data_IF_195299743309
#
_entry.id   IF_195299743309
#
_cell.length_a   1.000
_cell.length_b   1.000
_cell.length_c   1.000
_cell.angle_alpha   90.00
_cell.angle_beta   90.00
_cell.angle_gamma   90.00
#
_symmetry.space_group_name_H-M   'P 1'
#
loop_
_entity.id
_entity.type
_entity.pdbx_description
1 polymer ?
#
# COMPACT_ATOMS: atom_id res chain seq x y z
N UNK A 1 4.60 14.51 5.46
CA UNK A 1 4.84 13.53 6.97
C UNK A 1 4.42 13.95 7.92
N UNK A 2 3.97 12.60 8.75
CA UNK A 2 3.62 13.15 9.83
C UNK A 2 4.98 13.33 10.91
N UNK A 3 4.15 14.41 11.65
CA UNK A 3 5.80 14.76 12.98
C UNK A 3 5.27 13.74 13.63
N UNK A 4 6.64 13.30 14.31
CA UNK A 4 6.75 12.43 15.36
C UNK A 4 7.84 12.80 16.67
N UNK A 5 7.29 12.98 17.79
CA UNK A 5 7.61 13.67 18.95
C UNK A 5 7.56 12.74 20.24
N UNK A 6 7.86 13.11 21.46
CA UNK A 6 7.43 12.32 22.55
C UNK A 6 5.94 12.21 23.07
N UNK A 7 5.78 10.99 23.15
CA UNK A 7 4.20 10.24 23.52
C UNK A 7 4.01 10.06 21.95
N UNK A 8 4.79 9.83 20.69
CA UNK A 8 3.62 9.46 19.48
C UNK A 8 4.41 8.12 19.49
N UNK A 9 3.50 7.01 19.36
CA UNK A 9 3.49 5.39 18.62
C UNK A 9 3.64 4.51 17.46
N UNK A 10 4.10 3.61 17.09
CA UNK A 10 3.46 2.78 16.18
C UNK A 10 4.73 2.89 14.83
N UNK A 11 4.41 2.07 13.50
CA UNK A 11 6.01 1.97 12.61
C UNK A 11 6.67 2.74 12.33
N UNK A 12 5.61 4.41 12.63
CA UNK A 12 6.87 5.33 11.91
C UNK A 12 7.72 5.45 12.67
N UNK A 13 7.51 5.70 14.39
CA UNK A 13 8.24 6.11 15.16
C UNK A 13 9.68 4.59 15.37
N UNK A 14 9.21 3.24 15.46
CA UNK A 14 9.88 2.55 14.96
C UNK A 14 11.29 2.80 14.02
N UNK A 15 10.22 3.07 12.72
CA UNK A 15 11.69 3.19 11.66
C UNK A 15 12.31 4.23 11.59
N UNK A 16 12.25 5.44 12.39
CA UNK A 16 12.95 6.51 13.19
C UNK A 16 14.03 6.00 13.80
N UNK A 17 13.92 5.16 15.23
CA UNK A 17 14.67 4.26 15.61
C UNK A 17 15.33 3.67 15.32
N UNK A 18 15.16 2.71 14.41
CA UNK A 18 16.17 1.78 13.30
C UNK A 18 17.06 2.84 12.39
N UNK A 19 16.67 3.78 11.82
CA UNK A 19 17.19 4.73 11.55
C UNK A 19 18.32 5.58 11.91
N UNK A 20 17.86 6.08 13.47
CA UNK A 20 18.72 6.90 14.69
C UNK A 20 20.24 5.82 14.75
N UNK A 21 19.56 4.60 15.30
CA UNK A 21 20.39 3.08 15.97
C UNK A 21 21.28 3.00 15.08
N UNK A 22 21.39 2.78 13.56
CA UNK A 22 21.61 2.34 12.46
C UNK A 22 23.44 3.28 12.03
N UNK A 23 22.52 5.22 12.48
CA UNK A 23 23.23 5.43 12.21
C UNK A 23 24.13 6.54 13.29
N UNK A 24 24.02 5.65 14.41
CA UNK A 24 24.87 5.67 15.28
C UNK A 24 24.41 6.45 16.65
N UNK A 25 23.23 7.13 16.56
CA UNK A 25 22.53 7.73 17.52
C UNK A 25 21.58 7.04 18.26
N UNK A 26 22.21 6.36 19.26
CA UNK A 26 21.43 5.25 19.71
C UNK A 26 20.32 5.34 20.73
N UNK A 27 18.98 5.42 20.39
CA UNK A 27 18.16 5.60 21.21
C UNK A 27 17.25 4.56 21.78
N UNK A 28 18.33 3.24 22.08
CA UNK A 28 18.15 1.88 22.69
C UNK A 28 17.16 1.02 21.96
N UNK A 29 16.48 0.48 22.45
CA UNK A 29 15.26 -0.62 21.90
C UNK A 29 14.62 -0.09 20.41
N UNK A 30 14.22 -0.49 19.21
CA UNK A 30 13.61 0.09 18.79
C UNK A 30 11.85 -0.34 18.83
N UNK A 31 11.46 -0.03 20.02
CA UNK A 31 9.89 -0.26 20.54
C UNK A 31 8.98 0.41 19.43
N UNK A 32 9.01 1.33 19.35
CA UNK A 32 7.82 2.02 18.22
C UNK A 32 7.33 3.25 19.27
N UNK A 33 8.14 3.04 20.14
CA UNK A 33 7.71 4.06 21.45
C UNK A 33 8.43 5.63 21.40
N UNK A 34 7.57 6.40 21.08
CA UNK A 34 8.66 8.14 20.87
C UNK A 34 9.30 8.57 22.34
N UNK A 35 10.03 8.28 23.07
CA UNK A 35 10.16 8.33 25.02
C UNK A 35 11.51 9.62 24.94
N UNK A 36 12.00 9.96 25.95
CA UNK A 36 12.84 10.59 26.16
C UNK A 36 14.41 10.07 25.75
N UNK A 37 14.92 8.89 25.24
CA UNK A 37 15.74 8.36 24.77
C UNK A 37 15.40 8.94 23.50
N UNK A 38 14.56 8.86 22.12
CA UNK A 38 14.61 8.94 20.85
C UNK A 38 14.68 10.32 20.69
N UNK A 39 14.15 11.18 21.62
CA UNK A 39 14.00 12.72 21.88
C UNK A 39 15.80 13.03 21.88
N UNK A 40 16.44 12.90 22.98
CA UNK A 40 17.68 12.92 22.86
C UNK A 40 18.46 12.64 21.91
N UNK A 41 18.55 11.27 20.82
CA UNK A 41 19.06 10.67 20.19
C UNK A 41 18.71 11.77 18.91
N UNK A 42 17.48 11.99 19.05
CA UNK A 42 17.02 12.98 17.44
C UNK A 42 18.03 14.17 18.14
N UNK A 43 17.46 14.61 18.69
CA UNK A 43 18.55 16.23 19.13
C UNK A 43 19.78 16.15 18.70
N UNK A 44 20.87 15.14 19.40
CA UNK A 44 22.15 14.58 19.13
C UNK A 44 21.86 15.01 17.73
N UNK A 45 21.31 13.73 16.74
CA UNK A 45 21.75 13.74 15.38
C UNK A 45 21.12 15.36 14.58
N UNK A 46 20.32 16.14 15.08
CA UNK A 46 19.74 17.09 14.42
C UNK A 46 21.05 18.32 14.49
N UNK A 47 21.27 18.40 15.44
CA UNK A 47 22.56 19.43 16.06
C UNK A 47 23.69 18.60 15.20
N UNK A 48 24.11 17.12 15.30
CA UNK A 48 25.17 16.75 13.88
C UNK A 48 24.86 16.95 12.45
N UNK A 49 23.72 17.07 11.98
CA UNK A 49 23.07 17.72 10.84
C UNK A 49 22.94 18.68 10.41
N UNK A 50 23.16 20.06 11.43
CA UNK A 50 23.28 20.94 10.97
C UNK A 50 21.61 21.00 11.05
N UNK A 51 20.18 20.82 11.55
CA UNK A 51 19.25 21.23 11.67
C UNK A 51 18.83 21.91 13.03
N UNK A 52 17.58 22.66 13.35
CA UNK A 52 16.95 23.11 14.00
C UNK A 52 16.78 21.85 14.90
N UNK A 53 17.79 22.27 16.38
CA UNK A 53 17.58 21.30 17.58
C UNK A 53 16.34 21.35 18.39
N UNK A 54 15.45 20.96 18.03
CA UNK A 54 13.91 20.51 18.70
C UNK A 54 13.17 18.98 18.92
N UNK A 55 14.09 18.44 18.96
CA UNK A 55 13.62 16.83 19.08
C UNK A 55 12.37 16.50 18.37
N UNK A 56 11.78 16.68 17.38
CA UNK A 56 10.44 16.61 16.85
C UNK A 56 11.38 16.19 14.97
N UNK A 57 10.68 15.04 15.01
CA UNK A 57 11.03 14.37 13.28
C UNK A 57 9.92 14.83 12.39
N UNK A 58 10.48 16.26 12.12
CA UNK A 58 9.77 16.96 10.73
C UNK A 58 10.43 16.45 9.32
N UNK A 59 9.76 17.34 8.54
CA UNK A 59 10.24 17.12 6.95
C UNK A 59 11.78 16.73 6.94
N UNK A 60 12.13 18.32 7.48
CA UNK A 60 13.32 18.24 7.24
C UNK A 60 14.25 17.19 7.65
N UNK A 61 14.04 16.82 9.35
CA UNK A 61 14.92 15.60 9.68
C UNK A 61 14.63 13.91 9.08
N UNK A 62 13.58 14.07 8.60
CA UNK A 62 12.91 12.92 7.73
C UNK A 62 13.77 12.70 6.72
N UNK A 63 13.72 14.06 6.11
CA UNK A 63 14.75 13.83 4.63
C UNK A 63 16.17 13.57 4.76
N UNK A 64 16.56 14.34 6.15
CA UNK A 64 17.94 14.04 6.56
C UNK A 64 18.36 12.08 6.79
N UNK A 65 17.40 12.04 7.22
CA UNK A 65 17.38 10.49 8.10
C UNK A 65 17.49 9.22 6.62
N UNK A 66 16.58 9.64 5.73
CA UNK A 66 16.19 9.11 4.37
C UNK A 66 17.50 8.98 3.92
N UNK A 67 18.22 10.22 3.73
CA UNK A 67 18.85 10.27 2.44
C UNK A 67 20.49 9.71 3.63
N UNK A 68 20.28 9.38 4.88
CA UNK A 68 21.99 8.70 5.34
C UNK A 68 21.41 7.45 5.80
N UNK A 69 20.06 6.61 5.78
CA UNK A 69 20.11 5.74 5.92
C UNK A 69 19.50 4.17 4.30
N UNK A 70 20.51 4.62 3.53
CA UNK A 70 20.68 3.76 2.17
C UNK A 70 20.57 2.51 2.28
N UNK A 71 19.32 1.75 1.78
CA UNK A 71 19.85 0.52 1.88
C UNK A 71 19.73 -0.63 0.21
N UNK A 72 19.97 -1.36 -0.28
CA UNK A 72 21.33 -1.70 -1.73
C UNK A 72 21.01 -3.43 -1.44
N UNK A 73 21.33 -4.32 -2.47
CA UNK A 73 21.46 -5.73 -2.60
C UNK A 73 22.85 -5.66 -1.54
N UNK A 74 22.35 -7.21 -0.95
CA UNK A 74 24.01 -7.10 0.42
C UNK A 74 23.74 -6.13 1.56
N UNK A 75 22.83 -5.37 1.86
CA UNK A 75 22.68 -4.66 2.95
C UNK A 75 21.90 -5.82 3.80
N UNK A 76 22.07 -5.45 5.66
CA UNK A 76 21.39 -6.44 6.42
C UNK A 76 21.21 -5.82 7.38
N UNK A 77 19.83 -6.38 8.40
CA UNK A 77 19.96 -5.85 9.84
C UNK A 77 18.43 -5.69 9.79
N UNK A 78 17.94 -4.84 11.14
CA UNK A 78 16.57 -4.74 11.41
C UNK A 78 16.38 -3.50 10.75
N UNK A 79 16.55 -2.93 10.26
CA UNK A 79 16.10 -2.05 9.05
C UNK A 79 15.89 -2.41 7.96
N UNK A 80 16.92 -3.19 7.57
CA UNK A 80 16.21 -4.01 5.88
C UNK A 80 15.15 -4.90 6.53
N UNK A 81 14.60 -5.68 7.55
CA UNK A 81 13.53 -6.18 8.12
C UNK A 81 12.62 -5.63 8.11
N UNK A 82 12.52 -4.32 8.59
CA UNK A 82 11.75 -3.07 8.65
C UNK A 82 10.83 -2.56 7.22
N UNK A 83 12.22 -2.64 6.51
CA UNK A 83 12.00 -2.02 4.67
C UNK A 83 11.13 -3.30 4.30
N UNK A 84 11.46 -4.84 4.35
CA UNK A 84 10.85 -5.51 4.01
C UNK A 84 9.31 -6.06 4.30
N UNK A 85 9.29 -5.46 5.75
CA UNK A 85 7.91 -5.57 6.20
C UNK A 85 6.92 -4.57 5.10
N UNK A 86 7.49 -3.32 5.20
CA UNK A 86 6.92 -2.31 4.61
C UNK A 86 6.65 -2.28 3.33
N UNK A 87 7.39 -2.94 2.28
CA UNK A 87 7.18 -3.44 1.06
C UNK A 87 6.37 -4.54 0.76
N UNK A 88 6.21 -5.68 1.36
CA UNK A 88 5.12 -6.45 2.03
C UNK A 88 3.65 -6.06 2.03
N UNK A 89 3.51 -5.40 3.21
CA UNK A 89 2.39 -4.53 3.57
C UNK A 89 1.56 -3.50 2.47
N UNK A 90 2.53 -3.47 1.42
CA UNK A 90 2.28 -2.32 0.53
C UNK A 90 2.30 -3.27 -1.41
N UNK A 91 2.13 -4.55 -0.79
CA UNK A 91 1.68 -5.49 -1.84
C UNK A 91 2.74 -5.75 -2.42
N UNK A 92 4.42 -4.79 -2.72
CA UNK A 92 5.32 -5.64 -3.06
C UNK A 92 5.85 -6.68 -2.77
N UNK A 93 6.33 -8.10 -3.20
CA UNK A 93 6.46 -9.16 -2.93
C UNK A 93 7.85 -9.21 -2.50
N UNK A 94 8.16 -8.96 -1.25
CA UNK A 94 10.02 -8.88 -0.92
C UNK A 94 10.54 -10.31 -0.67
N UNK A 95 9.37 -10.86 -0.34
CA UNK A 95 9.67 -12.56 0.21
C UNK A 95 9.91 -12.12 1.94
N UNK A 96 9.75 -13.17 2.56
CA UNK A 96 10.46 -12.89 3.85
C UNK A 96 10.95 -11.67 4.87
N UNK A 97 10.52 -11.39 5.64
CA UNK A 97 11.04 -9.81 6.77
C UNK A 97 12.31 -10.64 7.20
N UNK A 98 13.67 -11.27 6.52
CA UNK A 98 14.52 -11.98 7.17
C UNK A 98 15.88 -11.01 7.53
N UNK A 99 15.33 -9.66 6.73
CA UNK A 99 16.43 -9.02 7.04
C UNK A 99 18.11 -8.95 6.26
N UNK A 100 17.75 -9.65 4.91
CA UNK A 100 18.93 -9.63 4.14
C UNK A 100 18.30 -8.65 2.48
N UNK A 101 18.87 -8.12 2.63
CA UNK A 101 18.36 -7.47 0.97
C UNK A 101 18.90 -7.94 0.20
N UNK A 102 18.01 -9.06 -0.68
CA UNK A 102 18.71 -9.84 -1.78
C UNK A 102 17.65 -9.92 -2.78
N UNK A 103 17.81 -10.50 -3.99
CA UNK A 103 16.86 -10.44 -5.15
C UNK A 103 15.40 -10.27 -5.14
N UNK A 104 14.87 -10.74 -4.24
CA UNK A 104 13.39 -10.60 -4.08
C UNK A 104 13.25 -9.18 -3.52
N UNK A 105 13.84 -8.93 -2.35
CA UNK A 105 13.58 -7.50 -1.90
C UNK A 105 14.14 -6.08 -2.77
N UNK A 106 15.15 -6.48 -4.07
CA UNK A 106 15.20 -5.43 -4.95
C UNK A 106 14.51 -5.52 -5.66
N UNK A 107 14.12 -6.32 -6.42
CA UNK A 107 12.63 -6.54 -7.22
C UNK A 107 11.67 -5.89 -6.29
N UNK A 108 11.06 -5.71 -5.23
CA UNK A 108 10.20 -5.27 -5.02
C UNK A 108 10.15 -4.05 -4.69
N UNK A 109 11.54 -3.58 -4.59
CA UNK A 109 11.97 -2.18 -4.45
C UNK A 109 12.05 -1.47 -5.98
N UNK A 110 12.59 -2.04 -6.91
CA UNK A 110 12.15 -2.01 -8.15
C UNK A 110 10.80 -1.37 -8.87
N UNK A 111 9.76 -2.69 -8.14
CA UNK A 111 8.37 -2.26 -8.36
C UNK A 111 7.69 -0.99 -7.66
N UNK A 112 8.51 -1.03 -6.47
CA UNK A 112 8.24 0.40 -5.54
C UNK A 112 8.26 1.65 -5.97
N UNK A 113 9.06 1.80 -6.75
CA UNK A 113 10.06 2.70 -7.60
C UNK A 113 9.14 2.83 -9.23
N UNK A 114 9.36 1.98 -9.88
CA UNK A 114 8.40 2.12 -10.60
C UNK A 114 7.16 2.42 -10.22
N UNK A 115 6.42 2.14 -10.03
CA UNK A 115 4.97 2.80 -9.24
C UNK A 115 4.42 4.05 -8.77
N UNK A 116 6.00 4.91 -8.22
CA UNK A 116 5.94 5.86 -7.58
C UNK A 116 6.51 6.83 -8.47
N UNK A 117 6.69 6.51 -9.82
CA UNK A 117 7.47 7.49 -10.95
C UNK A 117 8.96 7.68 -10.63
N UNK A 118 9.80 7.26 -10.06
CA UNK A 118 11.04 7.14 -9.43
C UNK A 118 11.75 5.98 -10.35
N UNK A 119 13.20 6.32 -10.67
CA UNK A 119 14.14 6.10 -11.57
C UNK A 119 14.03 3.77 -10.54
N UNK A 120 14.07 2.94 -11.48
CA UNK A 120 14.03 1.74 -10.89
C UNK A 120 15.42 1.74 -10.38
N UNK A 121 15.97 1.80 -9.83
CA UNK A 121 17.60 1.84 -9.27
C UNK A 121 17.52 0.42 -8.42
N UNK A 122 16.64 0.08 -7.89
CA UNK A 122 16.57 -1.28 -6.70
C UNK A 122 17.01 -0.64 -5.21
N UNK A 123 18.01 -0.03 -5.28
CA UNK A 123 17.66 1.48 -3.61
C UNK A 123 16.72 1.92 -2.81
N UNK A 124 17.06 1.70 -1.98
CA UNK A 124 16.52 2.25 -1.10
C UNK A 124 16.94 3.84 -0.39
N UNK A 125 16.95 5.05 -1.17
CA UNK A 125 17.74 6.14 -0.41
C UNK A 125 16.50 6.73 -0.33
N UNK A 126 16.69 8.35 0.17
CA UNK A 126 15.91 8.81 0.07
C UNK A 126 14.23 8.86 -0.88
N UNK A 127 14.24 9.55 -1.71
CA UNK A 127 13.24 9.18 -2.97
C UNK A 127 11.95 7.94 -2.37
N UNK A 128 13.10 7.14 -2.37
CA UNK A 128 12.44 5.51 -2.44
C UNK A 128 12.03 5.17 -0.27
N UNK A 129 12.49 5.63 0.17
CA UNK A 129 11.44 6.03 2.06
C UNK A 129 10.93 6.78 1.66
N UNK A 130 10.71 7.66 1.13
CA UNK A 130 9.48 8.76 0.88
C UNK A 130 8.63 8.10 0.18
N UNK A 131 8.77 7.17 -0.60
CA UNK A 131 7.76 6.31 -1.06
C UNK A 131 7.14 5.25 0.06
N UNK A 132 8.03 4.72 0.47
CA UNK A 132 7.80 3.51 1.39
C UNK A 132 6.71 4.29 2.60
N UNK A 133 7.43 5.27 2.91
CA UNK A 133 6.63 5.98 4.80
C UNK A 133 5.36 6.82 4.01
N UNK A 134 5.44 7.48 2.90
CA UNK A 134 4.60 8.65 1.98
C UNK A 134 3.36 8.67 1.75
N UNK A 135 2.56 7.55 2.71
CA UNK A 135 1.44 6.96 2.73
C UNK A 135 0.61 7.04 4.18
N UNK A 136 1.25 7.52 5.17
CA UNK A 136 0.45 7.39 6.54
C UNK A 136 0.37 8.75 6.95
N UNK A 137 -0.08 9.67 6.31
CA UNK A 137 -1.03 11.27 6.83
C UNK A 137 -0.86 12.08 5.59
N UNK A 138 -1.69 12.86 5.09
CA UNK A 138 -1.68 14.17 4.44
C UNK A 138 -0.92 14.29 3.32
N UNK A 139 -1.59 14.56 2.10
CA UNK A 139 -1.16 15.15 0.91
C UNK A 139 -0.05 14.85 0.09
N UNK A 140 -0.20 13.53 -0.35
CA UNK A 140 0.39 13.35 -1.43
C UNK A 140 -0.60 11.97 -1.63
N UNK A 141 -1.52 11.70 -2.51
CA UNK A 141 -2.75 11.37 -3.00
C UNK A 141 -2.10 10.14 -3.73
N UNK A 142 -1.96 8.77 -3.27
CA UNK A 142 -1.38 7.69 -4.08
C UNK A 142 -1.78 8.06 -5.87
N UNK A 143 -0.97 8.11 -6.38
CA UNK A 143 -1.54 8.33 -8.01
C UNK A 143 -2.91 7.88 -8.57
N UNK A 144 -3.69 8.46 -8.79
CA UNK A 144 -5.13 8.53 -8.99
C UNK A 144 -5.25 7.03 -9.64
N UNK A 145 -5.55 6.08 -9.42
CA UNK A 145 -5.81 4.68 -10.14
C UNK A 145 -6.37 5.49 -11.51
N UNK A 146 -5.47 4.75 -12.59
CA UNK A 146 -5.65 4.71 -13.90
C UNK A 146 -6.07 3.19 -14.85
N UNK A 147 -6.45 3.31 -15.74
CA UNK A 147 -7.00 2.37 -16.60
C UNK A 147 -7.59 2.72 -18.08
N UNK A 148 -7.20 2.01 -19.09
CA UNK A 148 -7.56 2.21 -20.00
C UNK A 148 -8.67 2.03 -20.54
N UNK A 149 -9.98 1.60 -20.02
CA UNK A 149 -11.05 0.85 -19.86
C UNK A 149 -12.06 1.84 -18.36
N UNK A 150 -11.54 1.68 -17.21
CA UNK A 150 -12.66 2.24 -16.27
C UNK A 150 -11.85 3.22 -15.88
N UNK A 151 -13.30 4.45 -15.59
CA UNK A 151 -12.58 5.33 -15.14
C UNK A 151 -12.71 5.34 -13.26
N UNK A 152 -11.75 5.87 -12.59
CA UNK A 152 -12.11 5.70 -11.15
C UNK A 152 -13.77 6.12 -10.07
N UNK A 153 -14.30 7.20 -11.26
CA UNK A 153 -15.89 7.63 -10.76
C UNK A 153 -16.94 6.43 -11.02
N UNK A 154 -16.41 5.28 -11.66
CA UNK A 154 -17.40 4.39 -11.85
C UNK A 154 -17.09 3.04 -10.27
N UNK A 155 -16.28 3.66 -9.58
CA UNK A 155 -15.67 2.65 -8.18
C UNK A 155 -16.56 3.42 -6.94
N UNK A 156 -17.31 4.68 -7.72
CA UNK A 156 -17.64 5.68 -6.13
C UNK A 156 -18.46 4.53 -4.96
N UNK A 157 -18.75 5.02 -3.77
CA UNK A 157 -20.15 3.95 -3.65
C UNK A 157 -21.18 4.62 -3.89
N UNK A 158 -22.10 3.94 -4.11
CA UNK A 158 -23.64 4.48 -4.10
C UNK A 158 -24.76 5.44 -3.84
N UNK A 159 -24.06 5.90 -2.32
CA UNK A 159 -23.96 6.92 -1.64
C UNK A 159 -23.59 8.37 -2.53
N UNK A 160 -22.81 7.81 -3.17
CA UNK A 160 -22.17 9.23 -3.56
C UNK A 160 -20.89 9.45 -3.50
N UNK A 161 -20.74 8.59 -2.26
CA UNK A 161 -18.87 8.93 -0.97
C UNK A 161 -17.93 8.14 -2.65
N UNK A 162 -16.82 9.29 -2.98
CA UNK A 162 -15.79 8.84 -3.80
C UNK A 162 -14.89 7.53 -3.31
N UNK A 163 -14.09 7.09 -3.93
CA UNK A 163 -13.33 6.14 -3.04
C UNK A 163 -12.39 7.07 -2.78
N UNK A 164 -11.63 6.84 -1.55
CA UNK A 164 -10.55 7.52 -0.58
C UNK A 164 -9.55 7.03 -1.11
N UNK A 165 -8.62 7.91 -0.85
CA UNK A 165 -7.08 7.95 -1.71
C UNK A 165 -6.14 6.85 -1.06
N UNK A 166 -7.12 7.03 0.23
CA UNK A 166 -5.83 5.37 1.60
C UNK A 166 -6.31 3.68 0.58
N UNK A 167 -7.36 4.34 -0.36
CA UNK A 167 -7.70 2.87 -1.27
C UNK A 167 -7.18 3.02 -2.45
N UNK A 168 -6.39 3.74 -2.69
CA UNK A 168 -6.05 3.95 -4.67
C UNK A 168 -5.64 2.88 -4.32
N UNK A 169 -4.43 2.43 -4.21
CA UNK A 169 -3.46 1.29 -4.40
C UNK A 169 -4.48 -0.01 -5.03
N UNK A 170 -5.28 -0.28 -3.74
CA UNK A 170 -6.48 -1.29 -3.84
C UNK A 170 -7.12 -1.16 -5.35
N UNK A 171 -8.03 0.08 -5.38
CA UNK A 171 -8.62 -0.01 -7.00
C UNK A 171 -7.50 0.09 -8.13
N UNK A 172 -6.65 0.35 -7.88
CA UNK A 172 -5.70 -0.10 -9.08
C UNK A 172 -5.28 -1.47 -9.52
N UNK A 173 -4.99 -2.22 -8.34
CA UNK A 173 -5.06 -3.79 -8.64
C UNK A 173 -6.38 -4.12 -9.15
N UNK A 174 -7.55 -3.69 -8.61
CA UNK A 174 -8.84 -4.24 -9.40
C UNK A 174 -9.37 -3.81 -10.15
N UNK A 175 -9.02 -2.74 -10.63
CA UNK A 175 -8.88 -1.95 -12.27
C UNK A 175 -7.96 -2.61 -13.50
N UNK A 176 -6.80 -3.12 -12.46
CA UNK A 176 -6.25 -3.88 -13.59
C UNK A 176 -6.73 -5.51 -13.79
N UNK A 177 -7.28 -6.26 -13.10
CA UNK A 177 -8.04 -7.48 -12.47
C UNK A 177 -9.53 -7.20 -13.54
N UNK A 178 -9.64 -5.94 -13.46
CA UNK A 178 -10.62 -6.33 -14.39
C UNK A 178 -10.35 -5.55 -15.86
N UNK A 179 -9.08 -5.07 -16.72
CA UNK A 179 -8.61 -5.35 -17.42
C UNK A 179 -8.28 -6.92 -18.10
N UNK A 180 -7.82 -7.59 -17.25
CA UNK A 180 -7.58 -8.70 -17.76
C UNK A 180 -9.13 -9.47 -17.69
N UNK A 181 -10.16 -9.78 -17.10
CA UNK A 181 -11.47 -9.86 -17.37
C UNK A 181 -11.99 -9.71 -18.46
N UNK A 182 -11.62 -8.05 -18.98
CA UNK A 182 -12.30 -7.34 -19.90
C UNK A 182 -11.50 -8.34 -21.56
N UNK A 183 -10.60 -8.86 -21.44
CA UNK A 183 -9.72 -9.27 -22.36
C UNK A 183 -9.93 -10.52 -22.71
N UNK A 184 -10.26 -11.37 -21.50
CA UNK A 184 -10.48 -13.04 -21.36
C UNK A 184 -12.06 -12.81 -22.09
N UNK A 185 -12.87 -11.85 -21.88
CA UNK A 185 -13.83 -11.46 -21.99
C UNK A 185 -14.25 -11.20 -23.67
N UNK A 186 -13.31 -11.08 -24.62
CA UNK A 186 -12.86 -10.52 -25.93
C UNK A 186 -13.04 -9.34 -25.80
N UNK A 187 -12.75 -8.65 -24.83
CA UNK A 187 -12.84 -6.98 -25.29
C UNK A 187 -14.14 -6.44 -25.11
N UNK A 188 -15.50 -7.30 -24.32
CA UNK A 188 -16.60 -7.16 -24.04
C UNK A 188 -16.38 -5.33 -22.96
N UNK A 189 -17.30 -5.09 -23.09
CA UNK A 189 -17.83 -3.37 -22.42
C UNK A 189 -18.08 -4.52 -20.55
N UNK A 190 -17.73 -4.10 -19.77
CA UNK A 190 -17.65 -4.28 -18.19
C UNK A 190 -18.65 -2.87 -17.77
N UNK A 191 -19.56 -3.04 -17.09
CA UNK A 191 -20.33 -2.16 -16.26
C UNK A 191 -19.96 -2.64 -14.40
N UNK A 192 -19.41 -2.27 -13.95
CA UNK A 192 -19.37 -1.69 -12.41
C UNK A 192 -20.47 -1.57 -12.20
N UNK A 193 -21.29 -2.57 -10.94
CA UNK A 193 -22.58 -2.41 -10.42
C UNK A 193 -22.70 -1.58 -9.37
N UNK A 194 -21.17 -2.44 -8.57
CA UNK A 194 -21.19 -1.81 -6.91
C UNK A 194 -19.45 -1.90 -6.77
N UNK A 195 -18.97 -0.85 -6.76
CA UNK A 195 -17.54 -0.02 -6.28
C UNK A 195 -17.28 -0.45 -4.66
N UNK A 196 -16.48 0.56 -4.28
CA UNK A 196 -16.39 1.16 -2.92
C UNK A 196 -17.75 1.22 -2.23
N UNK A 197 -17.48 0.94 -0.78
CA UNK A 197 -18.82 0.69 -0.47
C UNK A 197 -18.45 1.72 1.38
N UNK A 198 -19.11 2.85 1.54
CA UNK A 198 -18.86 2.93 3.23
C UNK A 198 -19.85 2.07 4.15
N UNK A 199 -19.14 2.29 5.30
CA UNK A 199 -19.70 1.48 6.40
C UNK A 199 -21.05 1.79 6.69
N UNK A 200 -21.55 2.67 6.41
CA UNK A 200 -23.15 2.95 6.27
C UNK A 200 -23.77 2.22 5.10
N UNK A 201 -23.09 2.56 4.03
CA UNK A 201 -23.86 1.77 2.73
C UNK A 201 -24.17 0.70 3.03
N UNK A 202 -22.65 -0.08 3.40
CA UNK A 202 -22.03 -1.52 3.80
C UNK A 202 -23.32 -2.15 4.41
N UNK A 203 -23.52 -1.82 5.88
CA UNK A 203 -24.61 -2.06 7.04
C UNK A 203 -25.89 -2.04 6.15
N UNK A 204 -26.46 -1.19 5.48
CA UNK A 204 -27.64 -0.67 4.36
C UNK A 204 -28.27 -1.79 3.69
N UNK A 205 -26.99 -2.48 2.76
CA UNK A 205 -27.38 -3.49 1.76
C UNK A 205 -26.84 -4.86 2.39
N UNK A 206 -26.51 -4.94 3.92
CA UNK A 206 -26.77 -6.23 4.82
C UNK A 206 -25.24 -6.93 4.38
N UNK A 207 -24.09 -6.07 3.67
CA UNK A 207 -23.20 -6.66 3.15
C UNK A 207 -21.96 -6.89 4.47
N UNK A 208 -21.26 -7.90 4.40
CA UNK A 208 -20.32 -8.51 5.37
C UNK A 208 -19.63 -7.58 5.78
N UNK A 209 -19.45 -8.50 6.96
CA UNK A 209 -18.65 -7.04 7.84
C UNK A 209 -17.36 -6.87 7.33
N UNK A 210 -16.50 -7.81 7.13
CA UNK A 210 -15.23 -7.79 6.58
C UNK A 210 -14.86 -7.65 4.85
N UNK A 211 -16.39 -7.11 4.56
CA UNK A 211 -16.28 -7.05 3.25
C UNK A 211 -15.25 -6.47 2.14
N UNK A 212 -15.07 -6.55 0.78
CA UNK A 212 -14.02 -6.29 0.19
C UNK A 212 -14.12 -4.77 -0.29
N UNK A 213 -15.84 -4.75 -0.81
CA UNK A 213 -15.97 -3.22 -0.95
C UNK A 213 -15.61 -1.95 -0.14
N UNK A 214 -15.04 -2.36 1.09
CA UNK A 214 -15.08 -1.34 2.55
C UNK A 214 -13.69 -0.84 2.10
N UNK A 215 -12.93 -2.01 1.45
CA UNK A 215 -11.50 -1.39 1.15
C UNK A 215 -11.13 -1.00 -0.45
N UNK A 216 -12.07 -0.82 -1.23
CA UNK A 216 -12.18 -0.61 -2.68
C UNK A 216 -11.48 -1.39 -3.39
N UNK A 217 -11.37 -3.05 -3.01
CA UNK A 217 -10.64 -4.05 -3.64
C UNK A 217 -11.71 -5.21 -3.93
N UNK A 218 -13.59 -4.71 -4.13
CA UNK A 218 -13.93 -5.10 -4.89
C UNK A 218 -14.66 -4.69 -5.64
N UNK A 219 -15.17 -5.53 -7.15
CA UNK A 219 -16.16 -4.80 -7.83
C UNK A 219 -17.34 -5.88 -8.05
N UNK A 220 -18.83 -5.37 -8.15
CA UNK A 220 -19.57 -6.44 -8.63
C UNK A 220 -19.93 -6.05 -9.82
N UNK A 221 -19.89 -6.62 -11.22
CA UNK A 221 -19.48 -6.43 -12.25
C UNK A 221 -20.46 -7.21 -13.23
N UNK A 222 -21.18 -6.65 -14.30
CA UNK A 222 -21.37 -7.35 -15.28
C UNK A 222 -21.17 -7.27 -16.71
N UNK A 223 -20.99 -8.36 -17.56
CA UNK A 223 -20.32 -8.11 -18.83
C UNK A 223 -21.10 -8.01 -20.28
N UNK A 224 -21.34 -7.51 -21.13
CA UNK A 224 -22.35 -7.48 -22.07
C UNK A 224 -22.31 -8.43 -23.04
N UNK A 225 -23.42 -8.89 -23.21
CA UNK A 225 -23.52 -9.97 -23.57
C UNK A 225 -23.33 -11.24 -23.07
N UNK A 226 -23.14 -11.45 -22.11
CA UNK A 226 -22.87 -12.61 -21.13
C UNK A 226 -23.49 -12.39 -19.68
N UNK A 227 -24.09 -14.00 -19.54
CA UNK A 227 -24.90 -13.96 -18.45
C UNK A 227 -23.57 -14.49 -17.28
N UNK A 228 -24.49 -13.35 -16.27
CA UNK A 228 -23.18 -13.96 -15.03
C UNK A 228 -22.88 -15.17 -14.31
N UNK A 229 -23.22 -16.68 -14.69
CA UNK A 229 -22.77 -17.67 -14.94
C UNK A 229 -21.49 -17.99 -15.40
N UNK A 230 -21.20 -17.26 -17.04
CA UNK A 230 -20.15 -17.35 -18.07
C UNK A 230 -19.24 -16.70 -17.06
N UNK A 231 -19.48 -15.16 -16.77
CA UNK A 231 -18.70 -14.23 -16.37
C UNK A 231 -17.96 -15.45 -14.86
N UNK A 232 -19.11 -15.72 -13.96
CA UNK A 232 -18.44 -16.48 -12.99
C UNK A 232 -17.04 -17.30 -13.28
N UNK A 233 -17.65 -18.26 -13.79
CA UNK A 233 -16.88 -19.53 -14.79
C UNK A 233 -15.62 -18.70 -15.48
N UNK A 234 -15.51 -18.04 -15.93
CA UNK A 234 -13.95 -17.08 -16.10
C UNK A 234 -13.60 -16.89 -15.43
N UNK A 235 -13.99 -15.95 -14.22
CA UNK A 235 -13.46 -14.89 -13.32
C UNK A 235 -12.83 -16.07 -12.85
N UNK A 236 -13.44 -17.49 -11.67
CA UNK A 236 -12.79 -18.50 -11.50
C UNK A 236 -11.29 -18.80 -11.45
N UNK A 237 -11.55 -19.33 -12.88
CA UNK A 237 -10.04 -19.74 -13.81
C UNK A 237 -9.53 -18.16 -13.66
N UNK A 238 -9.61 -17.69 -13.97
CA UNK A 238 -8.41 -16.45 -14.47
C UNK A 238 -8.00 -15.54 -13.26
N UNK A 239 -9.02 -14.95 -12.02
CA UNK A 239 -8.30 -14.85 -10.50
C UNK A 239 -7.56 -15.75 -9.70
N UNK A 240 -8.38 -17.44 -10.08
CA UNK A 240 -7.28 -18.04 -9.42
C UNK A 240 -7.07 -17.96 -8.06
N UNK A 241 -6.02 -18.17 -7.66
CA UNK A 241 -5.61 -17.69 -5.81
C UNK A 241 -4.96 -16.53 -5.81
N UNK A 242 -5.53 -15.37 -6.31
CA UNK A 242 -4.92 -14.28 -6.51
C UNK A 242 -6.19 -13.58 -5.50
N UNK A 243 -7.58 -13.93 -5.40
CA UNK A 243 -8.99 -13.17 -4.87
C UNK A 243 -10.02 -14.39 -5.37
N UNK A 244 -11.11 -13.11 -4.16
CA UNK A 244 -11.97 -13.83 -4.43
C UNK A 244 -13.47 -13.76 -5.67
N UNK A 245 -14.27 -15.03 -5.94
CA UNK A 245 -15.24 -14.71 -6.91
C UNK A 245 -16.37 -14.86 -6.03
N UNK A 246 -17.53 -14.69 -6.35
CA UNK A 246 -19.09 -14.65 -6.01
C UNK A 246 -19.94 -15.21 -6.75
N UNK A 247 -20.50 -15.92 -6.63
CA UNK A 247 -21.77 -16.04 -7.73
C UNK A 247 -22.95 -15.48 -7.66
N UNK A 248 -23.10 -14.58 -8.10
CA UNK A 248 -24.99 -14.51 -8.10
C UNK A 248 -25.68 -14.15 -9.33
N UNK A 249 -26.69 -14.17 -9.30
CA UNK A 249 -27.96 -14.24 -10.30
C UNK A 249 -27.34 -13.22 -11.42
N UNK A 250 -27.54 -11.83 -10.92
CA UNK A 250 -27.82 -10.73 -11.77
C UNK A 250 -26.01 -10.04 -12.52
N UNK A 251 -25.63 -10.71 -11.55
CA UNK A 251 -23.54 -10.25 -11.29
C UNK A 251 -22.90 -10.76 -10.98
N UNK A 252 -21.83 -10.85 -11.50
CA UNK A 252 -20.44 -11.86 -10.69
C UNK A 252 -19.61 -10.21 -9.62
N UNK A 253 -19.23 -11.30 -8.51
CA UNK A 253 -18.23 -10.29 -7.67
C UNK A 253 -16.97 -11.13 -7.94
N UNK A 254 -16.15 -9.80 -8.16
CA UNK A 254 -14.80 -10.01 -7.87
C UNK A 254 -13.46 -9.22 -6.83
N UNK A 255 -12.85 -10.04 -6.57
CA UNK A 255 -11.86 -9.32 -5.64
C UNK A 255 -10.64 -9.16 -5.48
N UNK A 256 -9.66 -8.48 -5.09
CA UNK A 256 -7.66 -8.53 -5.18
C UNK A 256 -7.46 -8.81 -3.46
N UNK A 257 -8.64 -9.55 -2.66
CA UNK A 257 -7.99 -9.77 -1.53
C UNK A 257 -6.52 -10.78 -1.36
N UNK A 258 -6.04 -11.39 -2.17
CA UNK A 258 -4.29 -11.85 -2.28
C UNK A 258 -4.70 -13.43 -1.98
N UNK A 259 -5.88 -13.84 -1.53
CA UNK A 259 -5.97 -15.34 -1.58
C UNK A 259 -7.46 -15.64 -1.83
N UNK A 260 -7.67 -16.95 -2.19
CA UNK A 260 -8.78 -17.99 -2.60
C UNK A 260 -9.97 -17.91 -1.63
N UNK A 261 -10.99 -17.04 -2.62
CA UNK A 261 -12.11 -17.13 -1.92
C UNK A 261 -13.64 -17.02 -3.14
N UNK A 262 -14.19 -18.31 -2.45
CA UNK A 262 -15.56 -18.74 -3.70
C UNK A 262 -16.85 -18.96 -2.87
N UNK A 263 -18.10 -18.46 -3.22
CA UNK A 263 -19.52 -18.48 -2.72
C UNK A 263 -20.27 -18.19 -4.14
#
# INVERSE_FOLDING_TARGET
MQLVKVGSKGDLVKLVQLMLNENGYNCGTADGIFGTNTEKAVEKYQRAKGLSVDGIVGNNTYAKLFADSLLKNGSRGELVKQCQTMLNQKGYSAGSADGIFGSNTEKAVKALQSASGLTADGKVGKNTWTALVGTGGASGSAPVPTSAHFKLSEFKCKDGTAVPAKYYANCQKLMNLLEEIRAACGNRAITVTSGYRTESYNKKVDGAKQSQHLYAAAADIKVSGKSASEVYKLCDRLVGSRGGVGKYSTFTHVDVRGHKARW
#
